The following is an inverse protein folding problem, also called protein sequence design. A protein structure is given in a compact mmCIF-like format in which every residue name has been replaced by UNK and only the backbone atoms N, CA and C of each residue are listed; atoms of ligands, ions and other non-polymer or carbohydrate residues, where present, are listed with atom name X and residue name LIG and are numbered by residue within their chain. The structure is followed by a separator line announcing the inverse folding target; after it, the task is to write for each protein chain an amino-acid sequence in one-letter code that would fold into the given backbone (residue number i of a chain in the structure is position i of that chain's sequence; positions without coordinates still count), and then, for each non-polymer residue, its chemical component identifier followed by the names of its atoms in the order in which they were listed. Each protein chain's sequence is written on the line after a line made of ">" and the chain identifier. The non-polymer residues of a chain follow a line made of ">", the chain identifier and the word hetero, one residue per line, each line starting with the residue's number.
data_IF_899599994344
#
_entry.id   IF_899599994344
#
_cell.length_a   1.000
_cell.length_b   1.000
_cell.length_c   1.000
_cell.angle_alpha   90.00
_cell.angle_beta   90.00
_cell.angle_gamma   90.00
#
_symmetry.space_group_name_H-M   'P 1'
#
loop_
_entity.id
_entity.type
_entity.pdbx_description
1 polymer ?
#
# COMPACT_ATOMS: atom_id res chain seq x y z
N UNK A 1 -4.67 -8.15 17.80
CA UNK A 1 -4.61 -8.97 16.54
C UNK A 1 -3.36 -9.59 16.62
N UNK A 2 -2.58 -10.42 16.54
CA UNK A 2 -1.39 -11.13 16.05
C UNK A 2 -0.91 -11.02 14.89
N UNK A 3 -0.30 -9.72 14.43
CA UNK A 3 0.11 -9.44 12.76
C UNK A 3 1.43 -10.86 12.53
N UNK A 4 1.63 -11.47 11.43
CA UNK A 4 3.00 -12.19 10.79
C UNK A 4 3.16 -12.25 9.55
N UNK A 5 4.39 -12.29 9.23
CA UNK A 5 4.71 -12.49 7.90
C UNK A 5 5.12 -14.22 7.52
N UNK A 6 5.27 -14.59 6.52
CA UNK A 6 5.58 -16.01 6.35
C UNK A 6 5.82 -16.80 5.29
N UNK A 7 6.18 -17.63 5.20
CA UNK A 7 5.80 -19.01 3.77
C UNK A 7 5.01 -19.01 3.90
N UNK A 8 3.80 -19.02 2.94
CA UNK A 8 2.29 -19.57 3.06
C UNK A 8 2.12 -21.38 3.18
N UNK A 9 1.91 -21.82 3.73
CA UNK A 9 1.04 -23.37 3.53
C UNK A 9 0.59 -23.88 2.73
N UNK A 10 -0.07 -22.72 1.82
CA UNK A 10 -0.59 -23.29 0.20
C UNK A 10 -0.33 -22.47 -0.72
N UNK A 11 -0.66 -23.18 -1.75
CA UNK A 11 0.48 -22.14 -3.34
C UNK A 11 -0.75 -21.14 -3.88
N UNK A 12 -2.26 -22.28 -3.79
CA UNK A 12 -2.69 -20.90 -3.91
C UNK A 12 -4.58 -21.32 -2.92
N UNK A 13 -4.95 -19.85 -3.02
CA UNK A 13 -5.96 -19.27 -2.35
C UNK A 13 -7.21 -19.42 -2.73
N UNK A 14 -8.44 -20.12 -2.57
CA UNK A 14 -9.87 -19.84 -2.96
C UNK A 14 -11.10 -18.82 -2.36
N UNK A 15 -11.16 -17.80 -3.76
CA UNK A 15 -11.76 -16.69 -3.28
C UNK A 15 -13.71 -17.26 -4.01
N UNK A 16 -14.15 -17.72 -3.44
CA UNK A 16 -15.83 -18.02 -4.31
C UNK A 16 -15.67 -18.62 -5.47
N UNK A 17 -14.47 -20.00 -5.09
CA UNK A 17 -14.33 -20.94 -6.47
C UNK A 17 -13.38 -20.78 -7.56
N UNK A 18 -12.64 -19.72 -7.09
CA UNK A 18 -11.12 -19.22 -7.83
C UNK A 18 -10.18 -19.32 -7.09
N UNK A 19 -9.16 -20.15 -7.72
CA UNK A 19 -7.96 -20.18 -7.22
C UNK A 19 -6.78 -19.22 -7.34
N UNK A 20 -6.39 -18.60 -6.69
CA UNK A 20 -5.49 -17.09 -7.07
C UNK A 20 -4.15 -17.77 -6.26
N UNK A 21 -3.26 -17.47 -7.14
CA UNK A 21 -1.48 -17.80 -6.66
C UNK A 21 -1.11 -16.84 -5.38
N UNK A 22 -1.07 -17.50 -4.33
CA UNK A 22 -0.45 -16.59 -2.80
C UNK A 22 1.17 -16.06 -3.43
N UNK A 23 1.19 -14.97 -2.70
CA UNK A 23 2.29 -14.18 -3.26
C UNK A 23 3.70 -15.30 -1.79
N UNK A 24 5.30 -15.40 -2.53
CA UNK A 24 5.89 -16.33 -1.56
C UNK A 24 5.97 -15.73 -0.30
N UNK A 25 6.10 -14.18 0.14
CA UNK A 25 5.96 -14.55 1.76
C UNK A 25 4.57 -13.41 1.68
N UNK A 26 3.22 -14.21 2.62
CA UNK A 26 2.38 -13.97 2.68
C UNK A 26 2.03 -13.20 4.21
N UNK A 27 1.73 -12.06 4.52
CA UNK A 27 1.36 -11.32 5.25
C UNK A 27 -0.38 -12.34 5.60
N UNK A 28 -0.25 -11.93 7.02
CA UNK A 28 -1.40 -12.20 7.69
C UNK A 28 -1.89 -12.07 9.47
N UNK A 29 -3.22 -12.55 9.59
CA UNK A 29 -3.29 -12.19 10.85
C UNK A 29 -3.96 -13.71 11.68
N UNK A 30 -3.40 -14.07 12.78
CA UNK A 30 -4.64 -14.81 13.83
C UNK A 30 -5.79 -14.74 13.70
N UNK A 31 -6.63 -15.54 13.48
CA UNK A 31 -7.91 -15.26 13.45
C UNK A 31 -8.39 -16.70 13.34
N UNK A 32 -9.49 -17.30 14.47
CA UNK A 32 -9.98 -18.26 13.79
C UNK A 32 -11.66 -18.02 12.68
N UNK A 33 -11.92 -17.34 12.61
CA UNK A 33 -13.18 -16.91 11.93
C UNK A 33 -12.80 -15.67 10.60
N UNK A 34 -11.51 -16.47 10.11
CA UNK A 34 -11.28 -16.04 8.83
C UNK A 34 -12.60 -15.39 7.30
N UNK A 35 -12.68 -14.52 6.83
CA UNK A 35 -13.35 -14.49 5.71
C UNK A 35 -12.73 -15.53 4.42
N UNK A 36 -11.16 -15.30 4.77
CA UNK A 36 -10.37 -15.70 3.95
C UNK A 36 -9.27 -16.57 4.59
N UNK A 37 -8.94 -17.77 4.25
CA UNK A 37 -8.34 -19.03 5.60
C UNK A 37 -6.68 -18.93 4.56
N UNK A 38 -5.84 -18.18 5.52
CA UNK A 38 -4.46 -18.51 4.58
C UNK A 38 -4.04 -20.52 5.62
N UNK A 39 -5.04 -21.11 6.25
CA UNK A 39 -4.38 -22.09 6.98
C UNK A 39 -4.30 -21.85 8.54
N UNK A 40 -4.01 -22.67 9.42
CA UNK A 40 -3.90 -23.20 10.73
C UNK A 40 -3.95 -22.18 11.06
N UNK A 41 -5.30 -21.70 11.41
CA UNK A 41 -5.80 -20.49 12.32
C UNK A 41 -5.10 -19.07 11.91
N UNK A 42 -4.70 -18.97 10.60
CA UNK A 42 -4.67 -17.91 10.38
C UNK A 42 -5.40 -17.11 8.87
N UNK A 43 -5.56 -15.70 8.75
CA UNK A 43 -6.42 -15.22 7.99
C UNK A 43 -5.43 -14.36 6.82
N UNK A 44 -5.70 -14.28 5.84
CA UNK A 44 -5.41 -13.31 4.69
C UNK A 44 -6.87 -11.72 4.96
N UNK A 45 -8.09 -12.41 4.71
CA UNK A 45 -9.30 -11.40 5.00
C UNK A 45 -10.15 -12.12 6.09
N UNK A 46 -10.27 -10.82 7.06
CA UNK A 46 -11.02 -11.20 8.71
C UNK A 46 -11.62 -9.59 8.52
N UNK A 47 -12.82 -10.10 9.40
CA UNK A 47 -13.37 -8.43 10.20
C UNK A 47 -13.13 -8.49 11.41
N UNK A 48 -12.82 -7.23 11.75
CA UNK A 48 -12.65 -6.61 13.23
C UNK A 48 -13.37 -6.46 14.09
N UNK A 49 -13.98 -7.32 15.13
CA UNK A 49 -14.68 -7.18 16.46
C UNK A 49 -15.76 -7.42 16.19
N UNK A 50 -16.99 -7.34 14.72
CA UNK A 50 -17.80 -7.28 14.66
C UNK A 50 -18.07 -5.85 13.97
N UNK A 51 -17.36 -5.17 14.05
CA UNK A 51 -17.60 -3.69 13.41
C UNK A 51 -17.44 -4.06 11.99
N UNK A 52 -18.22 -2.98 10.89
CA UNK A 52 -17.96 -3.31 9.18
C UNK A 52 -16.35 -2.45 8.92
N UNK A 53 -15.78 -3.41 9.65
CA UNK A 53 -14.08 -3.29 8.98
C UNK A 53 -13.39 -4.51 8.59
N UNK A 54 -13.11 -4.71 7.66
CA UNK A 54 -12.39 -5.68 6.97
C UNK A 54 -10.57 -5.60 6.82
N UNK A 55 -9.96 -6.42 7.04
CA UNK A 55 -8.15 -6.59 6.96
C UNK A 55 -8.18 -7.08 5.92
N UNK A 56 -8.16 -6.92 4.56
CA UNK A 56 -7.16 -7.60 3.91
C UNK A 56 -5.12 -7.17 4.08
N UNK A 57 -4.75 -8.46 4.40
CA UNK A 57 -3.55 -8.67 5.44
C UNK A 57 -2.72 -8.03 4.16
N UNK A 58 -2.80 -8.94 3.22
CA UNK A 58 -1.55 -8.69 1.75
C UNK A 58 -2.41 -8.32 0.63
N UNK A 59 -1.81 -6.82 0.30
CA UNK A 59 -2.48 -6.25 -0.58
C UNK A 59 -2.04 -6.70 -1.92
N UNK A 60 -1.05 -7.64 -2.15
CA UNK A 60 -0.76 -8.29 -3.06
C UNK A 60 -2.16 -8.90 -4.07
N UNK A 61 -2.84 -9.39 -3.63
CA UNK A 61 -4.41 -9.91 -4.16
C UNK A 61 -4.81 -8.87 -4.85
N UNK A 62 -4.95 -7.34 -4.56
CA UNK A 62 -5.71 -6.05 -5.29
C UNK A 62 -4.82 -5.40 -5.81
N UNK A 63 -3.40 -5.08 -5.75
CA UNK A 63 -2.36 -4.14 -6.28
C UNK A 63 -2.42 -4.51 -7.89
N UNK A 64 -2.06 -3.22 -8.45
CA UNK A 64 -1.60 -3.18 -9.91
C UNK A 64 -0.95 -4.58 -10.43
N UNK A 65 -0.05 -5.09 -9.82
CA UNK A 65 0.72 -5.90 -10.45
C UNK A 65 -0.09 -7.37 -10.39
N UNK A 66 -1.08 -7.67 -9.19
CA UNK A 66 -1.80 -8.53 -9.05
C UNK A 66 -3.20 -8.98 -9.97
N UNK A 67 -3.82 -7.67 -9.94
CA UNK A 67 -4.66 -6.96 -11.37
C UNK A 67 -4.59 -7.01 -12.24
N UNK A 68 -3.14 -7.14 -12.93
CA UNK A 68 -2.40 -7.29 -14.36
C UNK A 68 -3.19 -8.96 -14.75
N UNK A 69 -3.57 -9.89 -14.02
CA UNK A 69 -4.21 -11.45 -13.97
C UNK A 69 -5.29 -11.36 -14.01
N UNK A 70 -5.67 -11.69 -14.90
CA UNK A 70 -7.68 -11.97 -14.92
C UNK A 70 -8.04 -12.61 -13.69
N UNK A 71 -7.31 -14.06 -13.64
CA UNK A 71 -7.97 -14.49 -12.45
C UNK A 71 -7.75 -13.58 -10.93
N UNK A 72 -6.53 -13.24 -11.23
CA UNK A 72 -6.71 -12.51 -9.92
C UNK A 72 -7.68 -11.10 -9.42
N UNK A 73 -7.30 -10.73 -10.61
CA UNK A 73 -8.54 -9.06 -11.16
C UNK A 73 -10.02 -9.46 -10.89
N UNK A 74 -10.60 -11.05 -11.37
CA UNK A 74 -12.04 -11.74 -10.98
C UNK A 74 -11.91 -11.83 -9.60
N UNK A 75 -11.22 -12.17 -8.93
CA UNK A 75 -11.00 -12.96 -7.58
C UNK A 75 -11.36 -10.97 -6.67
N UNK A 76 -10.57 -10.47 -6.95
CA UNK A 76 -10.42 -9.23 -6.01
C UNK A 76 -12.01 -8.50 -6.02
N UNK A 77 -12.71 -8.40 -7.78
CA UNK A 77 -13.93 -8.02 -7.68
C UNK A 77 -15.06 -9.02 -7.26
N UNK A 78 -14.90 -10.53 -6.66
CA UNK A 78 -15.83 -11.25 -6.04
C UNK A 78 -15.12 -10.81 -4.67
N UNK A 79 -13.71 -10.70 -4.05
CA UNK A 79 -13.78 -10.37 -2.41
C UNK A 79 -14.37 -9.00 -2.41
N UNK A 80 -14.79 -7.91 -3.02
CA UNK A 80 -15.25 -7.16 -2.94
C UNK A 80 -17.07 -7.50 -2.57
N UNK A 81 -17.63 -7.42 -3.62
CA UNK A 81 -19.12 -8.33 -4.08
C UNK A 81 -18.96 -9.16 -2.52
N UNK A 82 -18.28 -9.95 -1.92
CA UNK A 82 -18.68 -10.50 -0.75
C UNK A 82 -19.02 -9.60 0.62
N UNK A 83 -18.22 -8.74 0.86
CA UNK A 83 -18.28 -7.83 1.59
C UNK A 83 -19.11 -6.72 1.51
N UNK A 84 -19.32 -6.00 0.65
CA UNK A 84 -20.26 -5.15 0.66
C UNK A 84 -21.69 -6.17 -0.53
N UNK A 85 -22.85 -6.45 -0.41
CA UNK A 85 -23.38 -7.09 -1.11
C UNK A 85 -24.96 -6.17 -1.84
N UNK A 86 -24.39 -5.18 -1.81
CA UNK A 86 -25.23 -4.05 -2.07
C UNK A 86 -24.81 -3.29 -3.58
N UNK A 87 -25.59 -2.92 -4.57
CA UNK A 87 -24.72 -1.95 -5.35
C UNK A 87 -24.33 -1.06 -5.15
N UNK A 88 -24.01 -0.77 -4.57
CA UNK A 88 -22.83 0.27 -4.15
C UNK A 88 -21.60 0.61 -4.77
N UNK A 89 -21.24 2.10 -4.24
CA UNK A 89 -19.76 2.42 -5.32
C UNK A 89 -18.74 2.13 -4.33
N UNK A 90 -17.82 1.39 -5.02
CA UNK A 90 -16.36 1.40 -4.25
C UNK A 90 -15.84 2.91 -4.38
N UNK A 91 -15.05 3.24 -3.17
CA UNK A 91 -14.06 4.37 -3.28
C UNK A 91 -12.85 3.65 -2.51
N UNK A 92 -11.60 3.61 -3.57
CA UNK A 92 -10.45 3.67 -3.16
C UNK A 92 -9.63 5.29 -2.38
N UNK A 93 -9.64 5.19 -0.72
CA UNK A 93 -9.56 6.37 -0.02
C UNK A 93 -7.72 5.71 0.52
N UNK A 94 -6.96 6.72 -0.05
CA UNK A 94 -5.58 6.72 -0.37
C UNK A 94 -5.05 7.54 0.72
N UNK A 95 -5.57 7.84 1.65
CA UNK A 95 -5.42 9.21 3.00
C UNK A 95 -4.89 8.00 3.89
N UNK A 96 -4.91 6.94 4.33
CA UNK A 96 -4.13 5.74 5.21
C UNK A 96 -2.65 5.38 4.48
N UNK A 97 -2.37 6.00 3.67
CA UNK A 97 -1.22 4.53 2.71
C UNK A 97 0.10 5.67 3.27
N UNK A 98 0.20 6.07 4.59
CA UNK A 98 1.31 7.05 4.83
C UNK A 98 2.27 7.46 3.82
N UNK A 99 2.31 7.52 2.53
CA UNK A 99 2.89 7.74 1.62
C UNK A 99 1.94 9.12 1.66
N UNK A 100 1.80 10.11 2.60
CA UNK A 100 2.05 11.40 2.84
C UNK A 100 3.76 11.68 2.80
N UNK A 101 4.05 11.97 1.10
CA UNK A 101 5.32 12.71 1.04
C UNK A 101 5.90 13.14 1.86
N UNK A 102 6.56 12.98 2.86
CA UNK A 102 7.62 13.94 3.90
C UNK A 102 8.67 14.97 3.19
N UNK A 103 7.52 15.67 3.15
CA UNK A 103 8.41 16.93 2.09
C UNK A 103 9.78 17.38 2.56
N UNK A 104 11.00 16.49 2.41
CA UNK A 104 12.41 16.78 2.61
C UNK A 104 12.26 17.84 2.14
N UNK A 105 12.80 19.76 3.23
CA UNK A 105 12.94 20.51 2.84
C UNK A 105 14.46 20.82 2.05
N UNK A 106 15.06 20.06 2.69
CA UNK A 106 16.64 20.03 1.89
C UNK A 106 16.35 19.63 0.46
N UNK A 107 15.77 18.56 -0.14
CA UNK A 107 15.41 17.55 -0.90
C UNK A 107 14.45 19.23 -1.82
N UNK A 108 13.77 19.35 -1.38
CA UNK A 108 12.96 20.65 -2.10
C UNK A 108 13.77 21.84 -2.16
N UNK A 109 15.19 22.24 -2.29
CA UNK A 109 15.91 23.35 -2.35
C UNK A 109 16.61 22.57 -3.35
N UNK A 110 16.96 21.46 -3.98
CA UNK A 110 17.86 20.88 -5.05
C UNK A 110 16.81 19.85 -5.91
N UNK A 111 15.49 19.97 -6.17
CA UNK A 111 14.56 19.73 -6.85
C UNK A 111 13.58 20.97 -7.65
N UNK A 112 12.53 20.94 -8.89
CA UNK A 112 12.00 22.34 -9.46
C UNK A 112 10.92 22.09 -8.38
N UNK A 113 10.48 23.02 -8.00
CA UNK A 113 10.96 24.11 -8.95
C UNK A 113 12.01 25.70 -8.13
N UNK A 114 12.52 24.87 -7.14
CA UNK A 114 13.42 26.00 -5.99
C UNK A 114 14.75 25.76 -6.50
N UNK A 115 14.74 24.74 -7.12
CA UNK A 115 16.69 24.67 -7.65
C UNK A 115 17.03 25.96 -8.07
N UNK A 116 16.21 26.41 -9.46
CA UNK A 116 16.34 27.81 -9.62
C UNK A 116 16.89 28.91 -8.45
N UNK A 117 16.10 29.09 -7.88
CA UNK A 117 15.85 30.06 -6.76
C UNK A 117 17.15 29.43 -5.94
N UNK A 118 17.33 28.10 -5.62
CA UNK A 118 18.49 28.30 -4.39
C UNK A 118 19.96 28.16 -5.20
N UNK A 119 20.06 28.45 -6.54
CA UNK A 119 21.36 28.47 -7.39
C UNK A 119 21.31 29.57 -7.92
N UNK A 120 20.55 30.73 -7.78
CA UNK A 120 20.55 32.08 -7.71
C UNK A 120 20.70 32.78 -6.86
N UNK A 121 20.62 32.74 -5.42
CA UNK A 121 20.84 32.94 -4.09
C UNK A 121 22.01 32.25 -3.88
N UNK A 122 22.85 31.26 -3.92
CA UNK A 122 24.50 30.65 -4.03
C UNK A 122 24.93 31.71 -4.65
N UNK A 123 24.81 31.90 -6.19
CA UNK A 123 25.65 32.38 -6.85
C UNK A 123 25.69 33.87 -6.19
N UNK A 124 24.58 34.69 -6.01
CA UNK A 124 24.61 36.16 -5.54
C UNK A 124 25.35 36.39 -4.56
N UNK A 125 25.15 35.01 -3.42
CA UNK A 125 26.15 35.25 -2.08
C UNK A 125 27.68 34.87 -2.11
N UNK A 126 28.17 33.98 -2.92
CA UNK A 126 29.42 33.90 -3.61
C UNK A 126 30.01 35.11 -3.73
N UNK A 127 29.14 36.15 -5.38
CA UNK A 127 30.08 37.38 -5.89
C UNK A 127 29.57 38.07 -4.41
N UNK A 128 28.49 38.14 -3.91
CA UNK A 128 28.67 39.47 -2.30
C UNK A 128 29.91 38.84 -1.84
N UNK A 129 30.55 37.73 -0.96
CA UNK A 129 31.60 37.37 -0.32
C UNK A 129 32.40 38.20 -0.99
N UNK A 130 32.64 37.67 -2.41
CA UNK A 130 34.35 37.69 -3.17
C UNK A 130 34.75 39.45 -2.93
N UNK A 131 33.23 39.81 -3.86
CA UNK A 131 33.41 41.47 -3.85
C UNK A 131 33.89 42.06 -2.05
N UNK A 132 33.38 41.40 -1.41
CA UNK A 132 33.90 41.97 0.44
C UNK A 132 35.33 41.83 0.42
N UNK A 133 35.87 40.53 0.06
CA UNK A 133 37.28 40.16 -0.03
C UNK A 133 38.25 41.04 -0.28
N UNK A 134 37.94 41.72 -1.83
CA UNK A 134 38.23 42.51 -2.30
C UNK A 134 38.13 44.30 -2.09
N UNK A 135 38.10 44.37 -0.61
CA UNK A 135 38.15 45.70 -0.47
C UNK A 135 38.84 45.40 1.05
#
# INVERSE_FOLDING_TARGET
>A
AKLGEGKPTVDTIDVEGRNIAVPAELQWVADDHPLIAAGNGKAILTELDNEPFYILTDPDFINNAGLKDEQTAAAALDMIAMLEPAEGAVMFDLTLHGIGQKYDLAKLLVEPPFLALTLSVLVAAALAFLHGLGR
#
